data_IF_952900505239
#
_entry.id   IF_952900505239
#
_cell.length_a   1.000
_cell.length_b   1.000
_cell.length_c   1.000
_cell.angle_alpha   90.00
_cell.angle_beta   90.00
_cell.angle_gamma   90.00
#
_symmetry.space_group_name_H-M   'P 1'
#
loop_
_entity.id
_entity.type
_entity.pdbx_description
1 polymer ?
#
# COMPACT_ATOMS: atom_id res chain seq x y z
N UNK A 1 -59.50 -22.37 -21.52
CA UNK A 1 -59.44 -22.48 -20.19
C UNK A 1 -57.71 -22.34 -20.49
N UNK A 2 -56.97 -21.38 -21.23
CA UNK A 2 -55.61 -21.27 -21.63
C UNK A 2 -54.52 -21.38 -19.99
N UNK A 3 -53.84 -22.16 -19.72
CA UNK A 3 -52.90 -22.07 -18.64
C UNK A 3 -51.24 -21.30 -19.13
N UNK A 4 -51.30 -19.67 -19.11
CA UNK A 4 -50.05 -19.25 -19.49
C UNK A 4 -48.90 -19.86 -18.40
N UNK A 5 -48.49 -20.40 -18.68
CA UNK A 5 -46.56 -20.79 -18.06
C UNK A 5 -45.60 -19.41 -18.25
N UNK A 6 -45.86 -18.80 -17.25
CA UNK A 6 -44.44 -17.55 -17.13
C UNK A 6 -43.07 -18.49 -16.82
N UNK A 7 -42.30 -18.54 -17.52
CA UNK A 7 -41.09 -18.50 -17.50
C UNK A 7 -40.21 -17.55 -16.41
N UNK A 8 -40.15 -18.02 -15.41
CA UNK A 8 -38.91 -16.85 -14.55
C UNK A 8 -37.70 -17.52 -15.11
N UNK A 9 -36.83 -16.79 -15.98
CA UNK A 9 -35.22 -16.97 -16.00
C UNK A 9 -34.37 -16.30 -15.02
N UNK A 10 -33.58 -17.14 -14.44
CA UNK A 10 -33.16 -16.62 -13.56
C UNK A 10 -31.57 -15.98 -13.73
N UNK A 11 -31.73 -14.41 -13.77
CA UNK A 11 -30.35 -13.51 -13.51
C UNK A 11 -29.26 -13.89 -13.11
N UNK A 12 -28.38 -14.88 -13.98
CA UNK A 12 -26.77 -14.88 -13.61
C UNK A 12 -26.43 -14.06 -13.64
N UNK A 13 -26.33 -13.44 -12.15
CA UNK A 13 -25.20 -12.52 -11.88
C UNK A 13 -23.82 -12.88 -11.75
N UNK A 14 -22.98 -12.91 -12.85
CA UNK A 14 -21.68 -13.11 -13.28
C UNK A 14 -20.85 -12.07 -12.22
N UNK A 15 -20.71 -13.15 -11.18
CA UNK A 15 -19.75 -12.45 -10.22
C UNK A 15 -18.17 -12.32 -10.78
N UNK A 16 -18.06 -11.14 -11.18
CA UNK A 16 -16.49 -11.37 -11.56
C UNK A 16 -15.40 -10.85 -10.48
N UNK A 17 -14.90 -11.87 -10.55
CA UNK A 17 -13.85 -12.14 -9.65
C UNK A 17 -12.71 -11.01 -9.66
N UNK A 18 -12.30 -10.57 -8.50
CA UNK A 18 -11.13 -9.99 -8.40
C UNK A 18 -10.25 -9.78 -9.67
N UNK A 19 -9.63 -9.52 -10.35
CA UNK A 19 -7.86 -9.92 -11.10
C UNK A 19 -7.05 -9.08 -9.87
N UNK A 20 -6.15 -10.70 -9.27
CA UNK A 20 -5.32 -9.79 -8.04
C UNK A 20 -4.05 -10.58 -9.42
N UNK A 21 -2.89 -9.64 -9.05
CA UNK A 21 -1.61 -9.76 -9.47
C UNK A 21 -0.51 -9.59 -8.32
N UNK A 22 0.54 -9.66 -8.76
CA UNK A 22 1.87 -9.84 -7.43
C UNK A 22 2.57 -8.29 -8.38
N UNK A 23 2.67 -7.99 -7.43
CA UNK A 23 3.29 -6.23 -7.35
C UNK A 23 4.77 -6.04 -6.40
N UNK A 24 5.87 -5.33 -6.99
CA UNK A 24 6.59 -5.35 -6.25
C UNK A 24 7.61 -4.77 -6.90
N UNK A 25 8.79 -3.50 -6.16
CA UNK A 25 9.57 -1.95 -6.51
C UNK A 25 10.57 -1.84 -5.31
N UNK A 26 10.75 -0.75 -5.52
CA UNK A 26 11.37 -0.02 -4.48
C UNK A 26 11.13 1.73 -3.94
N UNK A 27 11.49 1.75 -3.19
CA UNK A 27 10.82 3.69 -2.97
C UNK A 27 12.15 3.71 -2.12
N UNK A 28 12.35 5.20 -2.22
CA UNK A 28 13.13 6.39 -2.15
C UNK A 28 12.72 7.37 -1.23
N UNK A 29 12.48 7.67 -0.40
CA UNK A 29 11.79 8.69 0.25
C UNK A 29 12.69 10.08 1.09
N UNK A 30 12.44 11.26 0.98
CA UNK A 30 13.43 12.09 2.52
C UNK A 30 12.46 12.57 3.49
N UNK A 31 12.88 12.54 4.21
CA UNK A 31 12.19 13.17 5.64
C UNK A 31 12.46 14.88 4.98
N UNK A 32 10.60 15.26 5.35
CA UNK A 32 10.49 17.00 5.00
C UNK A 32 10.46 17.31 6.42
N UNK A 33 10.54 16.85 7.56
CA UNK A 33 10.43 16.82 9.14
C UNK A 33 10.40 15.67 9.63
N UNK A 34 10.32 15.97 10.92
CA UNK A 34 9.84 15.07 11.63
C UNK A 34 8.99 13.89 12.00
N UNK A 35 8.02 14.29 10.98
CA UNK A 35 6.55 13.36 10.90
C UNK A 35 6.20 13.28 9.47
N UNK A 36 6.97 13.53 8.62
CA UNK A 36 6.18 13.53 6.86
C UNK A 36 7.84 12.95 6.37
N UNK A 37 7.51 12.11 5.67
CA UNK A 37 8.22 11.80 4.14
C UNK A 37 7.75 12.36 2.64
N UNK A 38 8.77 12.73 1.72
CA UNK A 38 8.07 12.37 0.36
C UNK A 38 8.74 11.65 -0.27
N UNK A 39 9.09 11.27 -0.99
CA UNK A 39 9.33 10.57 -2.24
C UNK A 39 8.85 9.84 -3.42
N UNK A 40 9.27 8.76 -3.94
CA UNK A 40 8.77 8.07 -5.26
C UNK A 40 8.99 6.56 -5.41
N UNK A 41 7.98 5.98 -5.73
CA UNK A 41 8.13 4.88 -5.80
C UNK A 41 8.54 4.06 -7.29
N UNK A 42 9.07 3.09 -6.98
CA UNK A 42 9.37 2.13 -8.94
C UNK A 42 8.75 0.92 -8.89
N UNK A 43 8.99 0.32 -10.28
CA UNK A 43 8.20 -1.11 -9.99
C UNK A 43 7.20 -0.87 -10.72
N UNK A 44 5.96 -1.65 -10.15
CA UNK A 44 4.60 -2.34 -10.53
C UNK A 44 3.62 -0.94 -10.32
N UNK A 45 4.38 -0.20 -8.91
CA UNK A 45 3.34 0.82 -8.38
C UNK A 45 3.99 1.81 -8.26
N UNK A 46 4.73 2.16 -9.19
CA UNK A 46 5.36 3.42 -10.16
C UNK A 46 4.39 5.20 -9.33
N UNK A 47 5.10 6.08 -9.04
CA UNK A 47 4.45 7.19 -8.97
C UNK A 47 4.79 7.51 -7.16
N UNK A 48 4.26 9.05 -7.01
CA UNK A 48 4.63 9.46 -5.83
C UNK A 48 4.47 8.55 -4.77
N UNK A 49 4.69 9.03 -3.22
CA UNK A 49 4.69 8.24 -2.29
C UNK A 49 5.21 9.24 -0.72
N UNK A 50 3.99 9.75 -0.04
CA UNK A 50 4.41 10.03 0.95
C UNK A 50 3.98 9.44 2.02
N UNK A 51 4.14 9.68 3.50
CA UNK A 51 4.18 8.88 4.66
C UNK A 51 3.81 10.36 5.55
N UNK A 52 3.06 10.00 6.61
CA UNK A 52 2.86 11.02 7.97
C UNK A 52 2.82 9.99 8.94
N UNK A 53 3.93 10.59 10.21
CA UNK A 53 3.51 9.83 11.20
C UNK A 53 2.71 10.11 12.05
N UNK A 54 1.49 9.38 12.39
CA UNK A 54 0.38 9.67 13.44
C UNK A 54 0.72 9.98 14.50
N UNK A 55 1.69 10.06 14.93
CA UNK A 55 1.85 9.64 16.76
C UNK A 55 3.92 9.64 16.95
N UNK A 56 3.85 10.41 18.16
CA UNK A 56 5.28 9.99 18.64
C UNK A 56 5.60 8.86 18.80
N UNK A 57 6.77 8.23 18.21
CA UNK A 57 7.39 6.68 18.22
C UNK A 57 7.15 6.89 19.51
N UNK A 58 7.20 5.14 19.79
CA UNK A 58 7.23 4.08 20.73
C UNK A 58 8.16 3.14 21.12
N UNK A 59 8.32 2.94 21.95
CA UNK A 59 9.59 1.28 22.43
C UNK A 59 8.85 0.57 21.58
N UNK A 60 8.94 -0.39 21.14
CA UNK A 60 8.55 -1.74 20.30
C UNK A 60 9.36 -2.77 20.94
N UNK A 61 9.31 -4.05 20.52
CA UNK A 61 10.04 -5.43 20.88
C UNK A 61 11.44 -5.21 20.77
N UNK A 62 12.35 -5.91 21.28
CA UNK A 62 13.29 -6.31 20.68
C UNK A 62 14.75 -4.84 20.94
N UNK A 63 13.68 -3.93 21.63
CA UNK A 63 14.91 -2.65 21.53
C UNK A 63 14.61 -1.81 20.06
N UNK A 64 13.15 -2.33 19.04
CA UNK A 64 12.72 -1.49 18.31
C UNK A 64 12.18 -0.14 18.64
N UNK A 65 12.25 0.56 17.70
CA UNK A 65 11.09 2.13 17.69
C UNK A 65 10.14 1.55 16.59
N UNK A 66 8.88 1.94 16.94
CA UNK A 66 7.49 1.86 16.20
C UNK A 66 7.08 3.07 15.92
N UNK A 67 7.04 2.77 14.54
CA UNK A 67 6.10 4.58 14.02
C UNK A 67 4.91 4.32 13.40
N UNK A 68 3.67 4.71 14.09
CA UNK A 68 2.23 4.64 13.45
C UNK A 68 2.47 5.56 12.15
N UNK A 69 2.21 4.79 10.88
CA UNK A 69 2.04 5.62 9.94
C UNK A 69 0.90 5.55 9.12
N UNK A 70 0.35 6.87 8.11
CA UNK A 70 -0.51 7.07 7.09
C UNK A 70 0.24 7.31 5.58
N UNK A 71 -0.05 6.60 5.15
CA UNK A 71 0.30 6.21 3.37
C UNK A 71 -0.40 7.34 2.63
N UNK A 72 0.14 8.09 2.06
CA UNK A 72 -0.52 8.72 0.66
C UNK A 72 0.04 8.22 -0.91
N UNK A 73 -0.47 7.35 -1.84
CA UNK A 73 0.36 6.96 -2.68
C UNK A 73 -0.69 7.31 -4.40
N UNK A 74 0.18 8.07 -5.07
CA UNK A 74 -0.17 8.46 -6.44
C UNK A 74 0.39 8.15 -7.16
N UNK A 75 -0.21 7.10 -8.23
CA UNK A 75 0.67 6.55 -9.51
C UNK A 75 0.75 7.52 -10.88
N UNK A 76 1.71 7.06 -11.63
CA UNK A 76 2.00 7.90 -12.56
C UNK A 76 0.96 8.16 -13.63
N UNK A 77 -0.30 7.43 -13.17
CA UNK A 77 -1.27 7.26 -14.21
C UNK A 77 -2.24 8.57 -13.37
N UNK A 78 -1.84 9.09 -12.44
CA UNK A 78 -2.67 10.23 -11.30
C UNK A 78 -3.77 9.34 -10.59
N UNK A 79 -4.01 8.07 -10.95
CA UNK A 79 -4.83 7.44 -9.63
C UNK A 79 -3.85 7.27 -8.45
N UNK A 80 -5.08 7.38 -7.10
CA UNK A 80 -4.70 7.01 -6.07
C UNK A 80 -4.73 5.32 -5.56
N UNK A 81 -3.93 5.20 -4.93
CA UNK A 81 -3.56 3.75 -4.01
C UNK A 81 -3.90 4.36 -2.21
N UNK A 82 -5.10 3.45 -1.51
CA UNK A 82 -5.61 4.10 -0.29
C UNK A 82 -5.05 2.94 0.55
N UNK A 83 -4.06 2.95 1.70
CA UNK A 83 -3.98 2.39 2.38
C UNK A 83 -4.63 2.48 3.71
N UNK A 84 -4.78 1.07 4.88
CA UNK A 84 -4.82 1.42 5.89
C UNK A 84 -3.67 1.71 7.10
N UNK A 85 -3.48 2.74 8.42
CA UNK A 85 -3.01 2.82 8.73
C UNK A 85 -1.84 1.62 9.36
N UNK A 86 -0.76 1.82 8.83
CA UNK A 86 0.48 0.91 9.75
C UNK A 86 1.26 0.76 10.33
N UNK A 87 1.84 -0.12 11.05
CA UNK A 87 3.12 -0.22 12.21
C UNK A 87 4.55 0.05 11.04
N UNK A 88 5.02 0.61 11.34
CA UNK A 88 6.50 0.29 11.22
C UNK A 88 7.25 0.14 12.26
N UNK A 89 8.54 -0.92 11.92
CA UNK A 89 9.37 -0.83 13.08
C UNK A 89 10.99 -0.60 12.54
N UNK A 90 11.62 0.07 13.31
CA UNK A 90 13.05 0.09 13.01
C UNK A 90 13.52 -0.15 14.30
N UNK A 91 15.02 -0.67 14.19
CA UNK A 91 16.49 -1.13 14.72
C UNK A 91 17.77 -0.58 14.55
N UNK A 92 18.23 0.21 15.38
CA UNK A 92 19.54 0.37 15.43
C UNK A 92 20.81 -0.84 14.17
N UNK A 93 20.71 -0.07 13.74
CA UNK A 93 21.95 -0.87 12.91
C UNK A 93 23.45 -0.84 13.33
N UNK A 94 24.86 -1.56 12.93
CA UNK A 94 25.72 -1.35 13.11
C UNK A 94 26.42 -0.11 13.54
N UNK A 95 26.35 0.11 12.15
CA UNK A 95 26.40 1.71 11.72
C UNK A 95 25.57 2.73 11.99
N UNK A 96 26.50 3.99 12.41
CA UNK A 96 25.66 5.09 13.11
C UNK A 96 24.48 5.53 12.10
N UNK A 97 23.47 6.14 12.27
CA UNK A 97 22.30 6.78 12.31
C UNK A 97 21.76 6.32 11.28
N UNK A 98 22.09 4.49 11.04
CA UNK A 98 21.51 3.91 10.03
C UNK A 98 20.05 3.20 11.05
N UNK A 99 19.31 2.87 10.44
CA UNK A 99 18.09 1.83 10.92
C UNK A 99 17.29 0.86 10.01
N UNK A 100 17.74 -0.43 10.49
CA UNK A 100 16.99 -1.31 9.65
C UNK A 100 15.27 -1.40 9.71
N UNK A 101 14.76 -0.80 8.95
CA UNK A 101 12.91 -0.75 9.08
C UNK A 101 12.12 -1.89 8.29
N UNK A 102 11.11 -2.61 8.89
CA UNK A 102 10.27 -3.35 8.44
C UNK A 102 9.06 -3.09 8.64
N UNK A 103 7.82 -3.46 8.18
CA UNK A 103 6.53 -3.04 8.94
C UNK A 103 6.04 -4.27 9.55
N UNK A 104 5.38 -4.44 10.84
CA UNK A 104 5.10 -5.48 11.28
C UNK A 104 4.49 -6.08 11.18
N UNK A 105 3.23 -5.77 10.29
CA UNK A 105 2.36 -6.22 9.59
C UNK A 105 2.27 -6.05 7.72
N UNK A 106 1.80 -7.05 7.23
CA UNK A 106 1.54 -6.34 5.19
C UNK A 106 0.64 -4.78 5.61
N UNK A 107 1.10 -4.07 4.77
CA UNK A 107 0.30 -3.17 4.87
C UNK A 107 -1.09 -3.09 3.68
N UNK A 108 -1.81 -2.59 4.61
CA UNK A 108 -3.24 -3.08 3.70
C UNK A 108 -3.37 -2.38 2.70
N UNK A 109 -4.25 -2.88 1.50
CA UNK A 109 -4.86 -1.53 0.53
C UNK A 109 -6.03 -2.30 1.06
N UNK A 110 -6.91 -0.65 0.83
CA UNK A 110 -8.01 -0.46 1.35
C UNK A 110 -9.04 0.42 0.34
N UNK A 111 -8.31 0.36 -0.88
CA UNK A 111 -9.46 1.15 -1.82
C UNK A 111 -8.67 1.97 -2.94
N UNK A 112 -8.85 3.00 -3.76
CA UNK A 112 -8.25 3.76 -4.36
C UNK A 112 -9.32 4.62 -5.52
N UNK A 113 -8.38 5.27 -6.61
CA UNK A 113 -8.95 6.04 -7.39
C UNK A 113 -8.71 5.34 -9.15
N UNK A 114 -9.53 5.56 -10.23
CA UNK A 114 -9.06 5.30 -11.17
C UNK A 114 -9.60 3.31 -10.73
N UNK A 115 -7.72 2.99 -11.63
CA UNK A 115 -7.95 1.60 -11.60
C UNK A 115 -7.82 0.73 -10.37
N UNK A 116 -7.47 1.52 -9.16
CA UNK A 116 -7.73 1.13 -7.78
C UNK A 116 -9.18 0.99 -7.22
N UNK A 117 -10.21 1.73 -8.17
CA UNK A 117 -11.26 1.67 -7.45
C UNK A 117 -11.71 0.44 -6.89
N UNK A 118 -12.01 0.60 -5.71
CA UNK A 118 -12.64 -0.54 -4.70
C UNK A 118 -11.64 -1.89 -4.67
N UNK A 119 -10.18 -1.27 -5.30
CA UNK A 119 -9.45 -2.27 -4.83
C UNK A 119 -8.89 -2.63 -3.44
N UNK A 120 -8.19 -3.80 -3.47
CA UNK A 120 -7.71 -4.92 -1.97
C UNK A 120 -6.20 -5.18 -2.31
N UNK A 121 -6.11 -5.36 -1.20
CA UNK A 121 -4.43 -6.39 -1.18
C UNK A 121 -3.74 -6.44 0.10
N UNK A 122 -2.51 -6.44 -0.20
CA UNK A 122 -1.34 -6.12 1.05
C UNK A 122 -0.16 -6.18 0.18
N UNK A 123 0.97 -5.73 1.02
CA UNK A 123 2.66 -5.03 0.29
C UNK A 123 2.80 -5.63 2.32
N UNK A 124 4.10 -5.81 1.38
CA UNK A 124 5.40 -6.38 2.71
C UNK A 124 6.04 -5.01 2.54
N UNK A 125 6.65 -4.20 3.07
CA UNK A 125 7.47 -3.30 3.02
C UNK A 125 8.77 -3.44 4.06
N UNK A 126 9.53 -3.12 3.68
CA UNK A 126 10.77 -3.45 4.38
C UNK A 126 12.54 -2.74 3.98
N UNK A 127 13.51 -2.24 4.42
CA UNK A 127 14.70 -1.65 4.13
C UNK A 127 15.39 -1.02 5.15
N UNK A 128 16.27 0.21 4.66
CA UNK A 128 16.55 1.20 5.82
C UNK A 128 16.43 2.64 5.74
N UNK A 129 16.53 3.04 6.69
CA UNK A 129 16.82 4.78 7.43
C UNK A 129 18.05 5.11 7.71
N UNK A 130 18.34 6.21 6.67
CA UNK A 130 20.06 6.61 6.76
C UNK A 130 19.15 8.06 7.62
N UNK A 131 19.26 7.72 8.81
CA UNK A 131 18.93 9.33 10.14
C UNK A 131 20.03 10.37 9.18
N UNK A 132 20.87 10.10 8.88
CA UNK A 132 22.05 11.14 8.64
C UNK A 132 21.65 12.18 7.15
N UNK A 133 21.31 11.24 6.50
CA UNK A 133 20.74 11.71 5.27
C UNK A 133 19.55 11.95 4.92
N UNK A 134 18.54 11.53 6.02
CA UNK A 134 17.03 12.19 6.22
C UNK A 134 16.64 11.48 4.99
N UNK A 135 17.52 10.31 4.73
CA UNK A 135 16.81 9.33 3.85
C UNK A 135 15.96 7.59 4.28
N UNK A 136 15.08 7.36 3.87
CA UNK A 136 14.69 6.09 3.56
C UNK A 136 14.41 5.54 1.77
N UNK A 137 15.17 4.11 1.75
CA UNK A 137 15.18 3.29 0.54
C UNK A 137 15.07 1.72 1.29
N UNK A 138 13.28 1.56 0.45
CA UNK A 138 12.67 0.29 0.77
C UNK A 138 12.43 -0.22 -0.65
N UNK A 139 11.85 -1.76 0.33
CA UNK A 139 11.42 -2.13 -1.35
C UNK A 139 9.70 -2.55 -0.48
N UNK A 140 8.71 -2.93 -1.72
CA UNK A 140 8.03 -3.34 -1.36
C UNK A 140 7.52 -4.84 -2.60
N UNK A 141 6.94 -5.61 -1.97
CA UNK A 141 6.05 -6.84 -2.51
C UNK A 141 5.16 -7.68 -1.98
N UNK A 142 4.00 -7.91 -2.68
CA UNK A 142 2.67 -8.09 -2.41
C UNK A 142 1.77 -8.51 -3.32
N UNK A 143 0.53 -8.31 -3.33
CA UNK A 143 -0.51 -8.44 -3.87
C UNK A 143 -1.06 -7.22 -3.88
N UNK A 144 -1.93 -7.12 -5.36
CA UNK A 144 -3.13 -6.17 -5.46
C UNK A 144 -3.97 -6.96 -6.46
N UNK A 145 -5.62 -6.83 -5.99
CA UNK A 145 -6.50 -7.43 -6.47
C UNK A 145 -7.16 -6.23 -7.03
N UNK A 146 -7.65 -5.62 -8.25
CA UNK A 146 -8.69 -4.72 -8.99
C UNK A 146 -9.98 -5.81 -9.20
N UNK A 147 -10.84 -4.91 -9.66
CA UNK A 147 -12.41 -5.04 -9.85
C UNK A 147 -11.73 -5.07 -11.56
N UNK A 148 -12.73 -6.05 -12.12
CA UNK A 148 -12.26 -6.21 -13.98
C UNK A 148 -13.06 -5.47 -14.43
N UNK A 149 -12.07 -4.64 -15.31
CA UNK A 149 -12.86 -3.52 -16.19
C UNK A 149 -13.44 -3.81 -17.14
N UNK A 150 -15.15 -3.51 -16.55
CA UNK A 150 -16.00 -3.65 -17.38
C UNK A 150 -16.12 -2.86 -18.59
N UNK A 151 -15.94 -3.49 -20.06
CA UNK A 151 -16.22 -2.82 -21.35
C UNK A 151 -17.06 -1.99 -21.06
N UNK A 152 -17.06 -0.69 -21.28
CA UNK A 152 -17.96 0.23 -21.98
C UNK A 152 -19.00 -0.14 -23.02
N UNK A 153 -19.95 -0.39 -22.53
CA UNK A 153 -21.23 -0.26 -23.58
C UNK A 153 -21.56 1.07 -24.69
#
# INVERSE_FOLDING_TARGET
>A
MLLSFLLLVPSLFAQGGANCHHVGGSILTNFLDQTHTLGSATGDLRGGLGVNILAPPSAGPNGSIVFHNHHQWVTESGDTILFADADATAFPAPAPGLLAVNYLNDVMITGGTGRYDGASGKIAVFGAADLSKGQLILRYEGQVCTRPVQPEE
#
